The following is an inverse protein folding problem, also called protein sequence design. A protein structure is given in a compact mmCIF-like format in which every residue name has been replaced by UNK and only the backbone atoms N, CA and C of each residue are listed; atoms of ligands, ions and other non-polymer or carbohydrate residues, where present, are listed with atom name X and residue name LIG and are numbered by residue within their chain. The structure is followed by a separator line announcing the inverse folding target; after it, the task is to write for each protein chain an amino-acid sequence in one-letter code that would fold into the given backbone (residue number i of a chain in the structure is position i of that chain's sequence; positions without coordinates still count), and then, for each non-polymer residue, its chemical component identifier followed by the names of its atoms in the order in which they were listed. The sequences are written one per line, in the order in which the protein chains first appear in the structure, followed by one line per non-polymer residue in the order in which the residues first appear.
data_IF_237970185349
#
_entry.id   IF_237970185349
#
_cell.length_a   1.000
_cell.length_b   1.000
_cell.length_c   1.000
_cell.angle_alpha   90.00
_cell.angle_beta   90.00
_cell.angle_gamma   90.00
#
_symmetry.space_group_name_H-M   'P 1'
#
loop_
_entity.id
_entity.type
_entity.pdbx_description
1 polymer ?
#
# COMPACT_ATOMS: atom_id res chain seq x y z
N UNK A 1 -90.32 -65.44 25.45
CA UNK A 1 -89.02 -65.56 24.35
C UNK A 1 -88.49 -64.14 24.44
N UNK A 2 -89.78 -63.05 24.49
CA UNK A 2 -89.95 -61.50 23.96
C UNK A 2 -88.17 -61.10 24.80
N UNK A 3 -88.38 -61.74 26.87
CA UNK A 3 -87.58 -60.69 27.69
C UNK A 3 -86.21 -60.87 27.03
N UNK A 4 -85.90 -62.38 26.35
CA UNK A 4 -84.35 -62.41 25.96
C UNK A 4 -83.49 -61.66 24.99
N UNK A 5 -84.89 -61.81 24.20
CA UNK A 5 -84.30 -60.79 22.36
C UNK A 5 -84.22 -59.46 22.76
N UNK A 6 -84.64 -58.76 24.00
CA UNK A 6 -84.06 -57.38 24.15
C UNK A 6 -82.79 -56.89 24.73
N UNK A 7 -82.69 -58.23 25.47
CA UNK A 7 -81.51 -58.19 26.69
C UNK A 7 -80.43 -58.42 25.72
N UNK A 8 -80.79 -59.54 24.60
CA UNK A 8 -79.68 -59.58 23.45
C UNK A 8 -79.71 -58.06 22.74
N UNK A 9 -80.27 -57.63 22.32
CA UNK A 9 -80.36 -56.17 22.00
C UNK A 9 -79.37 -54.82 22.22
N UNK A 10 -79.74 -54.96 23.66
CA UNK A 10 -79.08 -54.04 24.67
C UNK A 10 -77.41 -54.42 24.73
N UNK A 11 -77.37 -55.86 24.87
CA UNK A 11 -75.93 -55.73 25.27
C UNK A 11 -74.97 -56.22 24.14
N UNK A 12 -75.61 -56.54 22.47
CA UNK A 12 -75.03 -56.35 21.52
C UNK A 12 -75.15 -54.56 21.06
N UNK A 13 -75.89 -53.99 21.36
CA UNK A 13 -75.60 -52.20 21.09
C UNK A 13 -74.53 -51.80 22.23
N UNK A 14 -74.68 -52.43 23.01
CA UNK A 14 -73.55 -51.57 24.31
C UNK A 14 -72.28 -52.15 23.57
N UNK A 15 -71.90 -53.30 23.57
CA UNK A 15 -70.32 -54.02 23.20
C UNK A 15 -70.10 -53.12 21.45
N UNK A 16 -71.39 -52.96 20.37
CA UNK A 16 -71.02 -52.31 18.92
C UNK A 16 -70.47 -50.42 20.05
N UNK A 17 -71.22 -50.06 20.72
CA UNK A 17 -70.81 -48.70 21.11
C UNK A 17 -69.37 -48.84 22.11
N UNK A 18 -69.27 -49.77 22.77
CA UNK A 18 -67.80 -49.61 23.12
C UNK A 18 -66.49 -50.35 22.36
N UNK A 19 -66.85 -51.07 21.45
CA UNK A 19 -66.29 -51.18 19.81
C UNK A 19 -65.68 -49.90 19.52
N UNK A 20 -66.96 -49.06 19.19
CA UNK A 20 -66.86 -47.75 18.51
C UNK A 20 -65.91 -46.71 19.13
N UNK A 21 -66.53 -46.57 20.51
CA UNK A 21 -65.61 -45.84 21.25
C UNK A 21 -64.12 -45.93 21.25
N UNK A 22 -63.66 -47.38 21.37
CA UNK A 22 -62.61 -47.89 21.21
C UNK A 22 -61.56 -47.60 19.91
N UNK A 23 -62.36 -47.93 18.57
CA UNK A 23 -61.71 -47.49 17.88
C UNK A 23 -61.64 -45.90 17.63
N UNK A 24 -62.59 -44.99 17.77
CA UNK A 24 -62.07 -43.67 17.86
C UNK A 24 -60.95 -43.06 18.99
N UNK A 25 -60.64 -43.72 19.60
CA UNK A 25 -59.88 -43.54 20.82
C UNK A 25 -58.58 -43.70 20.77
N UNK A 26 -58.04 -45.00 19.41
CA UNK A 26 -57.37 -45.19 18.76
C UNK A 26 -56.75 -44.67 18.04
N UNK A 27 -57.68 -44.57 17.17
CA UNK A 27 -57.56 -43.16 15.87
C UNK A 27 -57.05 -42.01 16.51
N UNK A 28 -58.11 -41.45 17.74
CA UNK A 28 -57.23 -40.12 18.21
C UNK A 28 -55.70 -40.14 19.04
N UNK A 29 -55.43 -41.48 19.38
CA UNK A 29 -53.99 -41.61 20.10
C UNK A 29 -53.25 -41.55 18.48
N UNK A 30 -53.70 -42.03 17.61
CA UNK A 30 -52.91 -42.43 16.42
C UNK A 30 -52.58 -41.30 15.75
N UNK A 31 -53.23 -40.21 15.89
CA UNK A 31 -53.31 -38.89 14.83
C UNK A 31 -52.59 -37.69 15.53
N UNK A 32 -52.57 -38.31 17.21
CA UNK A 32 -52.28 -37.31 17.98
C UNK A 32 -50.45 -37.80 18.12
N UNK A 33 -50.20 -38.50 17.94
CA UNK A 33 -48.53 -39.21 17.46
C UNK A 33 -48.44 -38.92 16.79
N UNK A 34 -49.13 -39.07 14.97
CA UNK A 34 -48.09 -38.62 14.08
C UNK A 34 -48.19 -37.17 14.12
N UNK A 35 -48.76 -36.48 14.87
CA UNK A 35 -48.52 -34.92 14.75
C UNK A 35 -47.62 -34.45 15.39
N UNK A 36 -47.33 -35.12 16.75
CA UNK A 36 -46.33 -35.13 17.43
C UNK A 36 -44.80 -35.42 16.92
N UNK A 37 -45.04 -36.33 15.74
CA UNK A 37 -43.96 -37.38 15.19
C UNK A 37 -43.70 -35.73 14.02
N UNK A 38 -44.06 -35.42 13.25
CA UNK A 38 -44.62 -34.01 12.77
C UNK A 38 -43.53 -32.69 13.31
N UNK A 39 -44.68 -32.48 14.01
CA UNK A 39 -43.64 -31.35 15.05
C UNK A 39 -42.16 -31.42 15.32
N UNK A 40 -41.66 -32.63 15.76
CA UNK A 40 -40.77 -32.71 16.14
C UNK A 40 -39.41 -33.00 15.05
N UNK A 41 -40.32 -33.61 13.83
CA UNK A 41 -39.28 -33.29 12.59
C UNK A 41 -38.86 -32.08 11.94
N UNK A 42 -39.81 -31.12 12.13
CA UNK A 42 -40.06 -30.14 11.32
C UNK A 42 -39.46 -28.75 12.18
N UNK A 43 -39.54 -29.48 13.49
CA UNK A 43 -38.45 -28.40 14.87
C UNK A 43 -36.51 -29.17 14.59
N UNK A 44 -36.85 -30.31 14.18
CA UNK A 44 -35.28 -30.95 13.68
C UNK A 44 -34.66 -30.45 12.14
N UNK A 45 -35.74 -30.15 11.61
CA UNK A 45 -34.50 -29.68 10.12
C UNK A 45 -34.47 -28.61 10.28
N UNK A 46 -35.71 -27.43 11.11
CA UNK A 46 -35.33 -25.95 11.11
C UNK A 46 -34.03 -25.66 11.89
N UNK A 47 -33.81 -26.74 13.07
CA UNK A 47 -32.77 -26.44 14.00
C UNK A 47 -31.41 -26.78 12.91
N UNK A 48 -31.49 -27.82 12.10
CA UNK A 48 -30.72 -28.27 11.40
C UNK A 48 -30.00 -27.01 10.32
N UNK A 49 -31.02 -26.60 9.95
CA UNK A 49 -30.73 -25.26 8.57
C UNK A 49 -30.25 -23.92 9.22
N UNK A 50 -30.57 -24.18 10.30
CA UNK A 50 -30.41 -22.83 11.72
C UNK A 50 -28.78 -22.77 12.00
N UNK A 51 -28.35 -24.00 12.38
CA UNK A 51 -27.17 -24.65 12.11
C UNK A 51 -26.42 -24.35 11.19
N UNK A 52 -26.63 -24.94 10.26
CA UNK A 52 -26.14 -25.14 9.07
C UNK A 52 -26.08 -23.59 8.11
N UNK A 53 -26.81 -22.64 8.15
CA UNK A 53 -26.98 -21.28 8.09
C UNK A 53 -26.03 -20.34 8.84
N UNK A 54 -25.67 -20.72 10.21
CA UNK A 54 -24.92 -20.38 11.17
C UNK A 54 -23.46 -20.73 10.83
N UNK A 55 -23.19 -21.61 10.42
CA UNK A 55 -21.66 -22.17 10.05
C UNK A 55 -21.04 -21.70 8.79
N UNK A 56 -22.26 -21.62 7.72
CA UNK A 56 -22.15 -20.94 6.32
C UNK A 56 -21.55 -19.58 6.49
N UNK A 57 -22.20 -18.98 6.88
CA UNK A 57 -22.03 -17.21 7.87
C UNK A 57 -20.52 -17.42 8.78
N UNK A 58 -20.38 -18.08 9.10
CA UNK A 58 -19.12 -18.00 10.67
C UNK A 58 -17.93 -18.27 9.52
N UNK A 59 -18.02 -19.14 8.36
CA UNK A 59 -16.96 -19.10 7.20
C UNK A 59 -16.68 -18.43 6.46
N UNK A 60 -17.84 -17.59 5.75
CA UNK A 60 -17.74 -16.39 5.32
C UNK A 60 -17.06 -14.97 5.67
N UNK A 61 -17.67 -15.12 7.60
CA UNK A 61 -17.32 -13.96 7.98
C UNK A 61 -15.80 -14.28 8.26
N UNK A 62 -15.17 -15.37 8.34
CA UNK A 62 -13.91 -15.93 8.46
C UNK A 62 -13.05 -15.43 7.33
N UNK A 63 -13.38 -15.92 6.08
CA UNK A 63 -12.80 -15.76 4.68
C UNK A 63 -12.48 -14.16 4.73
N UNK A 64 -13.46 -13.29 4.91
CA UNK A 64 -13.40 -11.96 4.57
C UNK A 64 -12.50 -10.99 5.40
N UNK A 65 -12.82 -11.96 6.97
CA UNK A 65 -11.67 -10.84 7.91
C UNK A 65 -9.84 -11.36 7.13
N UNK A 66 -9.81 -12.64 7.19
CA UNK A 66 -8.29 -12.69 6.35
C UNK A 66 -8.10 -11.96 5.54
N UNK A 67 -9.12 -11.60 4.55
CA UNK A 67 -8.47 -10.88 3.14
C UNK A 67 -8.37 -9.52 3.46
N UNK A 68 -9.00 -9.05 4.85
CA UNK A 68 -9.04 -7.49 4.98
C UNK A 68 -7.95 -7.61 5.78
N UNK A 69 -7.24 -8.42 6.86
CA UNK A 69 -6.15 -8.43 7.13
C UNK A 69 -4.48 -8.37 6.59
N UNK A 70 -5.18 -9.51 5.39
CA UNK A 70 -4.17 -9.14 4.39
C UNK A 70 -3.48 -8.31 3.36
N UNK A 71 -4.92 -7.21 3.29
CA UNK A 71 -4.61 -6.46 2.67
C UNK A 71 -4.00 -4.95 3.74
N UNK A 72 -4.47 -4.83 4.62
CA UNK A 72 -3.86 -4.25 5.56
C UNK A 72 -2.55 -4.34 6.09
N UNK A 73 -2.04 -5.46 6.22
CA UNK A 73 -0.84 -6.17 6.56
C UNK A 73 0.37 -5.01 4.90
N UNK A 74 -0.23 -5.94 3.60
CA UNK A 74 0.17 -5.04 2.45
C UNK A 74 0.71 -3.70 2.47
N UNK A 75 -0.92 -2.95 2.98
CA UNK A 75 -0.34 -1.62 2.92
C UNK A 75 0.48 -1.04 3.91
N UNK A 76 0.37 -1.28 5.36
CA UNK A 76 1.47 -1.21 6.37
C UNK A 76 2.84 -1.12 5.80
N UNK A 77 3.12 -2.74 5.14
CA UNK A 77 4.40 -2.79 4.54
C UNK A 77 5.16 -1.76 2.91
N UNK A 78 4.04 -1.22 2.83
CA UNK A 78 4.33 -0.27 1.38
C UNK A 78 4.79 1.23 2.44
N UNK A 79 3.70 1.62 3.02
CA UNK A 79 4.05 2.52 3.97
C UNK A 79 5.48 2.41 4.65
N UNK A 80 5.40 1.37 5.71
CA UNK A 80 6.66 1.39 6.07
C UNK A 80 8.34 2.01 5.00
N UNK A 81 8.39 0.92 4.15
CA UNK A 81 8.94 1.01 2.73
C UNK A 81 8.96 2.64 2.34
N UNK A 82 8.04 3.16 2.18
CA UNK A 82 7.84 4.89 2.15
C UNK A 82 9.08 5.89 2.87
N UNK A 83 8.59 5.18 3.92
CA UNK A 83 8.93 6.29 5.33
C UNK A 83 10.71 6.19 5.22
N UNK A 84 10.84 4.12 5.40
CA UNK A 84 12.45 4.30 5.28
C UNK A 84 12.78 5.00 4.26
N UNK A 85 12.56 5.10 2.84
CA UNK A 85 13.32 5.68 1.57
C UNK A 85 13.27 7.20 1.83
N UNK A 86 12.34 7.92 2.85
CA UNK A 86 12.14 8.81 3.00
C UNK A 86 13.43 9.77 3.87
N UNK A 87 13.43 8.30 4.98
CA UNK A 87 14.48 9.00 5.91
C UNK A 87 15.82 8.50 5.80
N UNK A 88 16.04 8.24 4.52
CA UNK A 88 17.43 7.45 4.04
C UNK A 88 17.79 8.67 3.41
N UNK A 89 16.64 9.23 2.35
CA UNK A 89 17.17 10.77 1.72
C UNK A 89 17.08 12.09 2.75
N UNK A 90 16.44 12.42 3.94
CA UNK A 90 16.49 12.92 4.17
C UNK A 90 18.39 13.24 5.27
N UNK A 91 18.57 12.09 5.63
CA UNK A 91 19.75 11.47 6.90
C UNK A 91 21.19 12.02 5.69
N UNK A 92 20.44 11.55 4.23
CA UNK A 92 21.89 11.82 3.22
C UNK A 92 21.81 13.06 2.64
N UNK A 93 20.94 13.60 2.48
CA UNK A 93 20.62 15.21 1.76
C UNK A 93 20.73 16.09 2.80
N UNK A 94 19.97 16.33 4.08
CA UNK A 94 19.11 17.46 4.92
C UNK A 94 20.97 18.52 5.30
N UNK A 95 21.61 17.49 5.39
CA UNK A 95 22.88 18.07 6.49
C UNK A 95 24.22 18.03 5.58
N UNK A 96 24.37 16.44 5.09
CA UNK A 96 25.66 16.78 4.33
C UNK A 96 25.40 16.68 3.03
N UNK A 97 24.92 16.93 2.44
CA UNK A 97 24.59 17.94 0.91
C UNK A 97 24.61 19.72 0.88
N UNK A 98 24.21 20.16 2.28
CA UNK A 98 24.71 21.53 2.43
C UNK A 98 25.81 21.80 2.90
N UNK A 99 26.58 20.86 3.40
CA UNK A 99 27.65 20.95 3.84
C UNK A 99 29.21 21.06 2.53
N UNK A 100 28.67 19.88 1.52
CA UNK A 100 29.46 19.70 0.50
C UNK A 100 29.37 20.91 -0.15
N UNK A 101 27.85 21.30 -0.59
CA UNK A 101 27.62 22.18 -1.79
C UNK A 101 28.32 23.29 -1.11
N UNK A 102 28.88 23.71 -0.08
CA UNK A 102 29.44 24.91 0.35
C UNK A 102 31.23 24.78 0.55
N UNK A 103 31.61 23.27 0.07
CA UNK A 103 32.84 23.00 0.12
C UNK A 103 33.72 23.49 -1.70
N UNK A 104 34.53 24.40 -1.98
CA UNK A 104 34.96 24.84 -2.84
C UNK A 104 35.48 24.03 -3.83
N UNK A 105 36.70 22.87 -3.19
CA UNK A 105 36.86 21.43 -3.62
C UNK A 105 35.85 20.71 -4.63
N UNK A 106 34.52 20.41 -3.90
CA UNK A 106 33.55 19.60 -4.39
C UNK A 106 33.17 20.58 -5.55
N UNK A 107 32.67 21.83 -5.56
CA UNK A 107 32.53 22.47 -6.88
C UNK A 107 33.09 22.61 -7.99
N UNK A 108 35.13 22.46 -7.50
CA UNK A 108 35.68 22.33 -8.56
C UNK A 108 35.80 21.04 -9.40
N UNK A 109 35.69 19.83 -8.46
CA UNK A 109 35.45 18.61 -8.74
C UNK A 109 34.15 18.30 -9.70
N UNK A 110 33.01 18.70 -9.18
CA UNK A 110 31.89 18.54 -9.95
C UNK A 110 31.72 19.35 -11.30
N UNK A 111 32.21 20.65 -11.62
CA UNK A 111 32.64 21.48 -12.80
C UNK A 111 33.04 20.75 -14.28
N UNK A 112 34.22 20.13 -13.03
CA UNK A 112 35.47 19.33 -13.77
C UNK A 112 34.97 18.37 -14.44
N UNK A 113 34.11 16.89 -13.69
CA UNK A 113 33.35 15.55 -13.92
C UNK A 113 31.83 16.07 -15.24
N UNK A 114 31.37 17.45 -14.85
CA UNK A 114 30.47 17.94 -15.74
C UNK A 114 30.98 17.84 -17.23
N UNK A 115 32.22 19.07 -17.21
CA UNK A 115 32.18 19.58 -18.49
C UNK A 115 33.25 18.02 -19.18
N UNK A 116 34.12 17.78 -18.38
CA UNK A 116 34.63 16.20 -19.50
C UNK A 116 33.64 15.23 -19.79
N UNK A 117 32.16 15.27 -19.08
CA UNK A 117 31.16 14.25 -19.27
C UNK A 117 30.47 14.59 -20.79
N UNK A 118 30.51 16.31 -20.86
CA UNK A 118 29.49 16.86 -21.73
C UNK A 118 30.62 17.10 -22.91
N UNK A 119 31.65 16.82 -22.81
CA UNK A 119 32.51 17.19 -24.10
C UNK A 119 32.87 15.99 -24.52
N UNK A 120 32.51 14.85 -24.31
CA UNK A 120 32.34 13.53 -24.88
C UNK A 120 31.00 13.51 -26.02
N UNK A 121 30.49 14.64 -25.94
CA UNK A 121 29.16 14.56 -27.22
C UNK A 121 29.85 15.75 -27.68
N UNK A 122 30.69 15.38 -28.95
CA UNK A 122 31.11 15.86 -30.52
C UNK A 122 30.86 17.57 -30.49
N UNK A 123 30.92 18.22 -29.41
CA UNK A 123 30.77 19.80 -30.03
C UNK A 123 31.74 20.60 -28.93
N UNK A 124 32.64 21.52 -29.75
CA UNK A 124 33.50 22.22 -28.84
C UNK A 124 32.82 23.59 -27.97
N UNK A 125 32.08 22.80 -26.79
CA UNK A 125 31.30 23.50 -25.94
C UNK A 125 31.83 24.39 -25.04
N UNK A 126 31.71 25.10 -25.07
CA UNK A 126 32.31 26.38 -24.06
C UNK A 126 31.61 26.67 -22.84
N UNK A 127 31.49 25.70 -21.82
CA UNK A 127 30.62 25.81 -20.99
C UNK A 127 30.89 27.19 -20.02
N UNK A 128 29.77 28.22 -19.59
CA UNK A 128 30.21 28.89 -18.73
C UNK A 128 29.25 28.51 -17.29
N UNK A 129 29.96 28.62 -15.91
CA UNK A 129 29.57 28.52 -14.86
C UNK A 129 29.79 29.60 -13.95
N UNK A 130 28.61 30.14 -13.72
CA UNK A 130 28.21 30.98 -12.84
C UNK A 130 28.40 30.70 -11.29
N UNK A 131 28.80 31.37 -10.81
CA UNK A 131 28.92 31.19 -9.12
C UNK A 131 28.25 32.13 -8.26
N UNK A 132 27.99 31.96 -7.11
CA UNK A 132 27.42 32.91 -5.72
C UNK A 132 28.43 34.32 -5.91
N UNK A 133 28.59 35.16 -5.93
CA UNK A 133 29.00 36.75 -5.58
C UNK A 133 29.35 36.34 -4.24
N UNK A 134 28.62 35.75 -3.10
CA UNK A 134 28.51 36.26 -1.69
C UNK A 134 29.82 35.10 -1.27
N UNK A 135 30.00 33.95 -1.92
CA UNK A 135 31.29 33.37 -1.92
C UNK A 135 32.45 33.03 -2.30
N UNK A 136 32.46 34.31 -3.12
CA UNK A 136 33.81 34.44 -4.36
C UNK A 136 34.79 34.60 -3.30
N UNK A 137 34.71 35.16 -2.07
CA UNK A 137 36.09 35.31 -1.19
C UNK A 137 36.98 33.58 -1.00
N UNK A 138 35.68 32.79 -0.80
CA UNK A 138 35.97 31.55 -0.73
C UNK A 138 36.39 30.44 -2.00
N UNK A 139 35.96 30.54 -2.77
CA UNK A 139 36.22 30.09 -4.20
C UNK A 139 37.13 30.29 -5.48
N UNK A 140 37.58 31.81 -4.93
CA UNK A 140 38.70 32.25 -5.47
C UNK A 140 39.87 31.44 -5.39
N UNK A 141 40.11 31.04 -4.33
CA UNK A 141 41.99 30.72 -4.48
C UNK A 141 41.52 29.11 -4.69
N UNK A 142 40.61 28.34 -4.72
CA UNK A 142 40.31 26.93 -5.79
C UNK A 142 40.11 27.58 -7.13
N UNK A 143 39.46 27.76 -7.81
CA UNK A 143 39.25 28.30 -8.65
C UNK A 143 40.34 28.75 -9.97
N UNK A 144 40.61 29.73 -9.00
CA UNK A 144 42.08 30.53 -9.43
C UNK A 144 43.33 29.13 -10.04
N UNK A 145 43.40 28.27 -8.51
CA UNK A 145 44.33 27.46 -8.51
C UNK A 145 43.98 26.35 -9.81
N UNK A 146 42.67 26.03 -10.06
CA UNK A 146 41.83 25.14 -10.93
C UNK A 146 41.69 25.79 -12.38
N UNK A 147 42.40 27.22 -12.64
CA UNK A 147 41.75 27.67 -13.60
C UNK A 147 41.85 27.42 -15.06
N UNK A 148 43.54 26.79 -15.12
CA UNK A 148 44.18 26.20 -15.88
C UNK A 148 43.42 24.67 -16.35
N UNK A 149 43.09 23.97 -14.79
CA UNK A 149 42.41 22.91 -15.33
C UNK A 149 40.33 22.69 -15.88
N UNK A 150 39.98 23.95 -15.57
CA UNK A 150 38.67 24.46 -16.07
C UNK A 150 38.79 24.66 -16.95
N UNK A 151 39.83 25.91 -17.70
CA UNK A 151 40.02 26.18 -19.02
C UNK A 151 40.07 24.92 -19.70
N UNK A 152 40.96 24.23 -19.79
CA UNK A 152 41.38 23.13 -20.64
C UNK A 152 40.08 21.87 -20.49
N UNK A 153 39.47 21.99 -19.86
CA UNK A 153 37.68 20.99 -19.61
C UNK A 153 37.11 22.07 -20.58
N UNK A 154 37.23 23.69 -21.31
CA UNK A 154 36.08 23.94 -21.68
C UNK A 154 35.59 24.90 -20.76
N UNK A 155 35.34 25.24 -19.73
CA UNK A 155 34.84 26.04 -18.28
C UNK A 155 35.16 27.15 -18.44
N UNK A 156 34.60 28.24 -18.44
CA UNK A 156 34.72 29.47 -18.20
C UNK A 156 33.48 30.18 -16.82
N UNK A 157 33.87 30.24 -15.85
CA UNK A 157 34.02 30.32 -14.00
C UNK A 157 33.80 32.02 -14.57
N UNK A 158 32.51 32.69 -13.26
CA UNK A 158 31.81 33.51 -14.06
C UNK A 158 31.17 33.54 -12.51
N UNK A 159 31.05 34.98 -11.99
CA UNK A 159 30.28 35.29 -10.43
C UNK A 159 29.04 35.91 -11.15
N UNK A 160 27.39 35.64 -10.31
CA UNK A 160 26.28 36.46 -10.69
C UNK A 160 26.01 36.48 -9.36
N UNK A 161 24.90 38.07 -9.23
CA UNK A 161 24.18 38.04 -8.12
C UNK A 161 22.70 37.30 -8.29
N UNK A 162 22.55 36.74 -9.27
CA UNK A 162 21.39 36.22 -9.63
C UNK A 162 21.37 34.48 -8.92
N UNK A 163 22.72 34.12 -8.95
CA UNK A 163 22.88 33.15 -8.08
C UNK A 163 23.09 33.17 -6.85
N UNK A 164 22.42 32.99 -5.93
CA UNK A 164 22.44 32.79 -4.14
C UNK A 164 22.72 32.11 -3.81
N UNK A 165 22.60 29.98 -4.34
CA UNK A 165 23.20 29.23 -3.54
C UNK A 165 23.63 28.38 -4.86
N UNK A 166 24.19 27.49 -4.54
CA UNK A 166 24.79 26.68 -5.49
C UNK A 166 25.61 27.10 -6.96
N UNK A 167 25.02 26.58 -8.48
CA UNK A 167 25.94 27.31 -9.37
C UNK A 167 24.90 27.33 -10.59
N UNK A 168 25.19 27.68 -11.85
CA UNK A 168 24.44 27.82 -13.02
C UNK A 168 25.31 27.38 -14.04
N UNK A 169 24.98 26.27 -15.25
CA UNK A 169 26.44 25.43 -16.29
C UNK A 169 25.37 26.09 -17.23
N UNK A 170 25.75 26.63 -18.16
CA UNK A 170 25.27 26.80 -19.46
C UNK A 170 26.00 27.27 -20.72
N UNK A 171 25.62 26.92 -21.93
CA UNK A 171 26.90 26.83 -23.34
C UNK A 171 26.77 28.81 -22.95
N UNK A 172 28.22 28.63 -23.54
CA UNK A 172 28.25 30.30 -23.43
C UNK A 172 27.73 31.02 -24.62
N UNK A 173 26.85 30.63 -25.99
CA UNK A 173 26.15 30.92 -26.78
C UNK A 173 24.59 31.47 -26.28
N UNK A 174 23.94 30.97 -25.37
CA UNK A 174 23.15 31.07 -24.55
C UNK A 174 21.87 30.28 -24.90
N UNK A 175 21.66 28.54 -25.04
CA UNK A 175 20.89 28.13 -25.37
C UNK A 175 20.40 27.30 -24.10
N UNK A 176 21.03 27.45 -23.30
CA UNK A 176 20.24 26.54 -21.93
C UNK A 176 21.52 26.75 -20.66
N UNK A 177 20.95 26.62 -19.89
CA UNK A 177 21.91 26.56 -18.50
C UNK A 177 20.54 25.78 -17.50
N UNK A 178 21.41 24.77 -17.06
CA UNK A 178 21.14 24.05 -15.70
C UNK A 178 21.35 24.92 -14.50
N UNK A 179 20.66 24.75 -13.44
CA UNK A 179 20.57 25.39 -12.38
C UNK A 179 20.90 24.00 -11.23
N UNK A 180 21.58 23.85 -10.76
CA UNK A 180 22.34 23.40 -9.57
C UNK A 180 22.25 23.81 -8.44
N UNK A 181 21.06 24.17 -7.93
CA UNK A 181 20.64 24.81 -6.44
C UNK A 181 21.09 23.48 -5.42
N UNK A 182 20.94 24.09 -4.18
CA UNK A 182 20.34 23.13 -3.16
C UNK A 182 19.11 22.18 -3.21
N UNK A 183 17.96 23.01 -3.53
CA UNK A 183 17.01 22.54 -3.87
C UNK A 183 16.93 21.54 -5.33
N UNK A 184 17.67 21.56 -6.46
CA UNK A 184 18.17 21.18 -7.35
C UNK A 184 18.47 19.93 -7.44
N UNK A 185 19.71 20.12 -6.30
CA UNK A 185 20.43 18.72 -6.04
C UNK A 185 19.93 17.90 -4.94
N UNK A 186 19.62 18.63 -4.38
CA UNK A 186 18.69 17.46 -3.33
C UNK A 186 17.35 16.71 -3.80
N UNK A 187 16.57 17.39 -4.67
CA UNK A 187 15.76 16.77 -5.80
C UNK A 187 16.16 15.82 -6.49
N UNK A 188 17.27 15.72 -7.35
CA UNK A 188 17.72 15.03 -8.62
C UNK A 188 18.34 13.53 -7.55
N UNK A 189 19.26 13.94 -6.02
CA UNK A 189 19.80 12.91 -5.31
C UNK A 189 18.70 12.28 -4.37
N UNK A 190 17.12 12.48 -3.82
CA UNK A 190 16.36 12.18 -3.77
C UNK A 190 15.54 11.07 -4.72
N UNK A 191 15.56 11.51 -5.49
CA UNK A 191 14.89 10.85 -7.72
C UNK A 191 16.03 9.58 -7.55
N UNK A 192 17.05 9.99 -7.56
CA UNK A 192 18.33 8.63 -7.73
C UNK A 192 18.23 7.53 -6.34
N UNK A 193 18.49 8.08 -5.33
CA UNK A 193 18.00 7.44 -3.65
C UNK A 193 16.89 6.89 -3.88
N UNK A 194 15.95 7.48 -4.12
CA UNK A 194 14.88 6.07 -3.97
C UNK A 194 14.69 5.29 -5.01
N UNK A 195 15.16 5.23 -6.34
CA UNK A 195 15.11 4.50 -7.49
C UNK A 195 16.01 3.17 -6.70
N UNK A 196 17.71 3.47 -6.36
CA UNK A 196 18.34 3.06 -5.40
C UNK A 196 17.67 1.65 -4.41
N UNK A 197 17.45 2.42 -3.44
CA UNK A 197 16.56 2.45 -1.90
C UNK A 197 15.26 1.34 -2.52
N UNK A 198 13.94 1.89 -3.33
CA UNK A 198 13.57 0.86 -3.94
C UNK A 198 14.02 -0.49 -4.33
N UNK A 199 15.12 -0.32 -5.16
CA UNK A 199 15.84 -2.06 -5.65
C UNK A 199 16.56 -2.10 -4.57
N UNK A 200 16.53 -2.38 -3.54
CA UNK A 200 17.25 -2.64 -2.33
C UNK A 200 16.07 -3.13 -1.66
N UNK A 201 15.32 -2.48 -1.20
CA UNK A 201 13.86 -2.99 -0.76
C UNK A 201 12.89 -3.85 -1.08
N UNK A 202 13.09 -3.90 -2.33
CA UNK A 202 11.80 -4.76 -3.02
C UNK A 202 11.97 -5.69 -3.66
N UNK A 203 13.94 -5.97 -3.99
CA UNK A 203 14.34 -7.12 -4.51
C UNK A 203 13.34 -8.95 -3.68
#
# INVERSE_FOLDING_TARGET
MENNKLQELTQKLYNEGLERGRADAERLVAEAKESAAKIIADAKAEAEAIAKAAEDRAEDITKNAMTEIALAGRQALTKIKAELAEAVIMKTTGSAVKAAAADATFVKDMLLAMANNWNAATVDVSLKALLPEEKRAELDAVMQASAAELAKAGVEVGYSKEVKTGFKLGEKNGGYYIAFTDESFDALLKEYLREKVSNILFK
#
